data_IF_051549770824
#
_entry.id   IF_051549770824
#
_cell.length_a   1.000
_cell.length_b   1.000
_cell.length_c   1.000
_cell.angle_alpha   90.00
_cell.angle_beta   90.00
_cell.angle_gamma   90.00
#
_symmetry.space_group_name_H-M   'P 1'
#
loop_
_entity.id
_entity.type
_entity.pdbx_description
1 polymer ?
#
# COMPACT_ATOMS: atom_id res chain seq x y z
N UNK A 1 11.48 -9.00 7.55
CA UNK A 1 11.72 -7.46 6.63
C UNK A 1 12.81 -7.72 6.39
N UNK A 2 13.81 -6.99 4.78
CA UNK A 2 14.77 -6.66 4.24
C UNK A 2 15.09 -5.63 3.50
N UNK A 3 16.47 -5.23 4.25
CA UNK A 3 16.94 -4.24 3.60
C UNK A 3 17.87 -4.20 2.54
N UNK A 4 17.49 -3.58 1.45
CA UNK A 4 18.28 -3.92 0.05
C UNK A 4 18.65 -2.20 -0.38
N UNK A 5 19.74 -1.89 -0.64
CA UNK A 5 20.35 -0.53 -0.65
C UNK A 5 19.88 0.51 -0.56
N UNK A 6 19.37 0.25 1.38
CA UNK A 6 18.90 1.36 2.40
C UNK A 6 17.53 1.41 1.97
N UNK A 7 16.73 0.59 1.24
CA UNK A 7 15.24 0.81 0.78
C UNK A 7 14.48 -0.59 1.85
N UNK A 8 13.24 -0.58 2.19
CA UNK A 8 12.91 -0.96 3.37
C UNK A 8 11.66 -2.00 2.17
N UNK A 9 12.12 -3.62 2.10
CA UNK A 9 10.83 -4.21 1.70
C UNK A 9 10.66 -5.28 3.07
N UNK A 10 9.28 -5.91 2.74
CA UNK A 10 8.62 -6.49 3.52
C UNK A 10 9.08 -8.11 3.42
N UNK A 11 9.18 -8.88 2.34
CA UNK A 11 9.90 -9.94 1.70
C UNK A 11 10.47 -10.13 0.67
N UNK A 12 11.50 -10.99 0.39
CA UNK A 12 12.59 -10.91 -0.46
C UNK A 12 12.40 -10.49 -2.22
N UNK A 13 11.60 -11.22 -2.78
CA UNK A 13 10.79 -11.14 -3.58
C UNK A 13 10.49 -9.63 -3.98
N UNK A 14 9.87 -8.67 -2.82
CA UNK A 14 9.49 -7.80 -3.06
C UNK A 14 10.86 -6.61 -3.78
N UNK A 15 12.13 -7.50 -3.72
CA UNK A 15 12.85 -6.59 -4.43
C UNK A 15 12.70 -6.10 -5.59
N UNK A 16 12.30 -6.94 -6.34
CA UNK A 16 11.98 -7.10 -7.59
C UNK A 16 10.58 -6.74 -8.27
N UNK A 17 9.69 -7.05 -7.37
CA UNK A 17 8.50 -6.44 -7.81
C UNK A 17 8.26 -4.87 -8.25
N UNK A 18 8.63 -4.09 -7.13
CA UNK A 18 8.19 -2.30 -7.48
C UNK A 18 9.16 -1.89 -8.87
N UNK A 19 9.82 -2.90 -9.15
CA UNK A 19 11.14 -2.22 -10.12
C UNK A 19 10.62 -2.06 -11.05
N UNK A 20 9.49 -2.99 -11.88
CA UNK A 20 8.21 -2.46 -13.43
C UNK A 20 7.17 -2.15 -12.89
N UNK A 21 7.15 -1.54 -11.68
CA UNK A 21 5.54 -0.73 -11.52
C UNK A 21 6.14 0.70 -11.67
N UNK A 22 4.69 1.29 -11.63
CA UNK A 22 4.62 3.10 -12.00
C UNK A 22 5.48 3.44 -11.03
N UNK A 23 5.64 4.73 -10.81
CA UNK A 23 5.97 5.56 -9.95
C UNK A 23 4.91 6.14 -8.55
N UNK A 24 3.98 5.82 -8.79
CA UNK A 24 2.74 6.03 -8.08
C UNK A 24 2.80 4.70 -7.18
N UNK A 25 3.12 3.44 -7.77
CA UNK A 25 2.59 2.21 -6.88
C UNK A 25 4.28 2.08 -5.98
N UNK A 26 5.15 2.70 -6.84
CA UNK A 26 6.39 2.22 -5.85
C UNK A 26 6.16 3.47 -4.63
N UNK A 27 5.79 4.61 -4.78
CA UNK A 27 5.80 5.52 -3.61
C UNK A 27 4.80 5.20 -2.93
N UNK A 28 3.76 4.77 -3.41
CA UNK A 28 2.47 3.90 -1.77
C UNK A 28 3.34 2.82 -1.24
N UNK A 29 3.97 2.06 -2.47
CA UNK A 29 5.21 0.69 -1.69
C UNK A 29 5.91 1.08 -0.13
N UNK A 30 6.45 2.21 -1.15
CA UNK A 30 7.16 2.77 0.35
C UNK A 30 7.05 3.31 1.69
N UNK A 31 5.93 4.20 1.31
CA UNK A 31 4.81 4.33 2.70
C UNK A 31 4.05 3.58 3.43
N UNK A 32 3.95 2.31 3.14
CA UNK A 32 3.18 0.68 3.08
C UNK A 32 4.45 0.64 3.57
N UNK A 33 5.32 0.24 3.52
CA UNK A 33 6.55 -0.51 4.20
C UNK A 33 7.18 0.49 4.33
N UNK A 34 7.25 1.35 5.19
CA UNK A 34 7.78 1.97 6.45
C UNK A 34 6.71 2.02 7.29
N UNK A 35 5.11 2.34 7.32
CA UNK A 35 3.66 2.17 8.00
C UNK A 35 3.51 1.36 8.46
N UNK A 36 3.99 -0.09 8.08
CA UNK A 36 4.03 -1.23 8.54
C UNK A 36 5.26 -1.55 9.44
N UNK A 37 6.21 -0.83 8.89
CA UNK A 37 7.58 -1.13 9.55
C UNK A 37 7.22 -0.46 11.43
N UNK A 38 7.07 0.63 11.28
CA UNK A 38 6.90 1.06 12.79
C UNK A 38 5.50 1.20 12.80
N UNK A 39 5.38 0.60 14.31
CA UNK A 39 3.63 0.84 15.20
C UNK A 39 3.53 2.47 15.51
N UNK A 40 4.21 3.12 14.95
CA UNK A 40 3.90 4.50 15.22
C UNK A 40 2.97 5.17 14.37
N UNK A 41 1.78 5.89 15.25
CA UNK A 41 0.33 6.30 14.08
C UNK A 41 0.88 7.85 13.71
N UNK A 42 2.02 8.72 14.53
CA UNK A 42 2.84 9.62 13.51
C UNK A 42 3.21 9.40 11.93
N UNK A 43 4.06 7.98 11.91
CA UNK A 43 4.71 7.59 10.81
C UNK A 43 3.50 7.36 9.55
N UNK A 44 2.33 6.85 9.99
CA UNK A 44 1.53 6.33 9.20
C UNK A 44 0.18 8.06 9.12
N UNK A 45 0.70 8.55 9.60
CA UNK A 45 0.01 10.46 9.46
C UNK A 45 0.74 10.71 8.32
N UNK A 46 1.85 10.65 8.49
CA UNK A 46 3.22 11.53 8.03
C UNK A 46 3.14 10.63 6.34
N UNK A 47 2.61 9.17 6.55
CA UNK A 47 2.73 8.44 4.89
C UNK A 47 1.68 8.91 4.50
N UNK A 48 0.74 9.11 5.01
CA UNK A 48 -1.01 9.59 4.32
C UNK A 48 -0.54 10.93 4.22
N UNK A 49 0.11 11.54 4.10
CA UNK A 49 0.41 12.98 3.78
C UNK A 49 1.36 13.40 2.31
N UNK A 50 2.27 12.23 2.65
CA UNK A 50 3.48 12.37 1.80
C UNK A 50 2.08 11.71 0.31
N UNK A 51 1.19 10.67 0.84
CA UNK A 51 0.34 9.95 -0.90
C UNK A 51 -0.78 10.78 -1.11
N UNK A 52 -0.83 12.39 -0.01
CA UNK A 52 -1.90 13.00 -0.44
C UNK A 52 -3.12 12.71 -0.35
N UNK A 53 -3.34 11.59 0.47
CA UNK A 53 -4.42 11.12 0.90
C UNK A 53 -4.86 10.97 2.26
N UNK A 54 -6.28 10.87 2.66
CA UNK A 54 -7.22 10.94 4.03
C UNK A 54 -6.24 9.66 4.55
N UNK A 55 -6.13 9.98 6.05
CA UNK A 55 -5.83 8.72 7.04
C UNK A 55 -6.57 7.41 7.03
N UNK A 56 -8.29 7.38 6.96
CA UNK A 56 -9.09 6.88 6.38
C UNK A 56 -8.70 5.65 5.10
N UNK A 57 -8.29 6.40 3.93
CA UNK A 57 -8.06 5.90 2.18
C UNK A 57 -6.63 5.41 2.83
N UNK A 58 -5.70 5.74 3.83
CA UNK A 58 -4.24 5.44 3.93
C UNK A 58 -4.27 3.61 4.49
N UNK A 59 -5.68 3.58 5.40
CA UNK A 59 -5.53 2.14 6.52
C UNK A 59 -6.51 1.42 5.76
N UNK A 60 -6.86 1.94 4.15
CA UNK A 60 -7.44 0.94 3.75
C UNK A 60 -6.56 0.06 2.75
N UNK A 61 -5.26 1.38 2.34
CA UNK A 61 -4.52 0.56 1.49
C UNK A 61 -3.98 0.08 1.66
N UNK A 62 -3.45 0.15 3.77
CA UNK A 62 -2.78 -0.84 4.21
C UNK A 62 -3.60 -2.36 4.35
N UNK A 63 -4.61 -2.17 4.10
CA UNK A 63 -5.33 -3.25 4.67
C UNK A 63 -5.54 -4.72 3.02
N UNK A 64 -5.61 -3.26 2.13
CA UNK A 64 -5.30 -4.02 0.52
C UNK A 64 -4.04 -4.30 0.38
N UNK A 65 -2.87 -4.15 0.72
CA UNK A 65 -1.90 -4.10 1.04
C UNK A 65 -1.09 -5.65 1.29
N UNK A 66 -1.97 -5.87 2.98
CA UNK A 66 -2.34 -6.93 3.58
C UNK A 66 -2.72 -8.37 2.74
N UNK A 67 -3.64 -8.07 1.94
CA UNK A 67 -4.58 -8.85 0.83
C UNK A 67 -3.67 -9.24 0.02
N UNK A 68 -3.74 -8.20 -0.86
CA UNK A 68 -3.14 -8.42 -2.38
C UNK A 68 -1.59 -8.20 -2.72
N UNK A 69 -0.95 -7.47 -1.83
CA UNK A 69 0.56 -6.94 -2.26
C UNK A 69 0.68 -6.02 -3.01
N UNK A 70 1.15 -6.19 -4.04
CA UNK A 70 1.71 -4.85 -4.80
C UNK A 70 0.51 -4.84 -5.71
N UNK A 71 -0.55 -5.95 -5.96
CA UNK A 71 -1.52 -6.02 -7.10
C UNK A 71 -2.56 -4.78 -6.09
N UNK A 72 -2.48 -4.85 -4.73
CA UNK A 72 -3.25 -3.59 -4.02
C UNK A 72 -3.56 -2.55 -4.26
N UNK A 73 -2.22 -2.36 -4.66
CA UNK A 73 -1.48 -0.75 -4.55
C UNK A 73 -1.91 -0.15 -5.82
N UNK A 74 -1.87 -0.88 -6.99
CA UNK A 74 -2.24 -0.72 -8.65
C UNK A 74 -3.08 0.48 -8.73
N UNK A 75 -4.24 -0.17 -7.45
CA UNK A 75 -5.77 0.01 -8.27
C UNK A 75 -5.80 1.54 -7.37
N UNK A 76 -6.65 3.05 -8.24
CA UNK A 76 -6.97 4.17 -7.21
C UNK A 76 -8.16 3.41 -6.18
N UNK A 77 -9.05 2.69 -6.98
CA UNK A 77 -9.88 2.40 -6.14
C UNK A 77 -10.68 0.77 -6.59
N UNK A 78 -10.16 -0.43 -5.15
CA UNK A 78 -11.03 -1.84 -5.41
C UNK A 78 -12.47 -1.64 -4.73
N UNK A 79 -13.49 -2.17 -5.13
CA UNK A 79 -14.69 -2.33 -4.91
C UNK A 79 -14.44 -3.07 -3.75
N UNK A 80 -15.32 -3.14 -2.56
CA UNK A 80 -14.91 -3.90 -1.52
C UNK A 80 -15.19 -5.38 -1.68
N UNK A 81 -14.73 -6.42 -1.40
CA UNK A 81 -15.57 -7.54 -2.15
C UNK A 81 -16.74 -8.75 -1.58
N UNK A 82 -17.05 -7.48 -0.53
CA UNK A 82 -18.19 -8.11 0.11
C UNK A 82 -19.11 -7.03 -0.18
N UNK A 83 -19.65 -5.91 -1.05
CA UNK A 83 -20.45 -5.12 -1.67
C UNK A 83 -21.34 -6.00 -2.81
N UNK A 84 -22.71 -5.89 -2.57
CA UNK A 84 -23.76 -6.88 -3.27
C UNK A 84 -23.15 -6.29 -4.68
N UNK A 85 -23.55 -7.11 -6.11
CA UNK A 85 -23.27 -6.81 -6.86
C UNK A 85 -24.99 -6.60 -7.20
N UNK A 86 -25.11 -5.44 -7.05
CA UNK A 86 -26.82 -5.69 -7.62
C UNK A 86 -26.83 -4.69 -8.79
N UNK A 87 -26.84 -5.17 -9.96
CA UNK A 87 -27.22 -4.10 -11.07
C UNK A 87 -28.70 -4.90 -11.12
N UNK A 88 -29.92 -3.43 -10.54
CA UNK A 88 -31.22 -3.52 -10.86
C UNK A 88 -31.71 -4.00 -12.22
N UNK A 89 -31.76 -5.03 -12.49
CA UNK A 89 -32.51 -5.83 -13.54
C UNK A 89 -34.29 -5.06 -13.40
#
# INVERSE_FOLDING_TARGET
>A
MFIHYGELYLKKHHIQLPRKEPDYAKNKYHAVTVALSSKNNIIREKASQNLKISMRQFQRLLHQFQEDVIPGLRCKSKRPHRSPNQIPS
#
